data_IF_639638976630
#
_entry.id   IF_639638976630
#
_cell.length_a   1.000
_cell.length_b   1.000
_cell.length_c   1.000
_cell.angle_alpha   90.00
_cell.angle_beta   90.00
_cell.angle_gamma   90.00
#
_symmetry.space_group_name_H-M   'P 1'
#
loop_
_entity.id
_entity.type
_entity.pdbx_description
1 polymer ?
#
# COMPACT_ATOMS: atom_id res chain seq x y z
N UNK A 1 38.13 5.08 -33.45
CA UNK A 1 37.73 5.48 -32.20
C UNK A 1 36.87 4.36 -31.43
N UNK A 2 37.16 4.06 -30.83
CA UNK A 2 36.89 2.85 -29.66
C UNK A 2 35.05 3.02 -29.39
N UNK A 3 34.52 1.67 -29.66
CA UNK A 3 33.42 1.49 -28.71
C UNK A 3 32.98 2.57 -27.73
N UNK A 4 33.78 2.52 -26.31
CA UNK A 4 33.72 3.18 -25.54
C UNK A 4 33.78 4.68 -25.66
N UNK A 5 34.54 5.45 -26.28
CA UNK A 5 35.13 6.84 -26.78
C UNK A 5 33.61 7.26 -27.36
N UNK A 6 32.67 6.79 -28.37
CA UNK A 6 31.79 7.22 -28.51
C UNK A 6 30.73 7.12 -28.09
N UNK A 7 30.40 6.08 -27.48
CA UNK A 7 29.87 6.24 -26.02
C UNK A 7 29.63 7.13 -24.88
N UNK A 8 30.65 7.84 -24.59
CA UNK A 8 31.34 8.78 -23.68
C UNK A 8 30.73 10.07 -24.40
N UNK A 9 31.17 9.96 -25.42
CA UNK A 9 30.81 11.50 -26.43
C UNK A 9 29.67 11.87 -26.33
N UNK A 10 28.21 10.36 -26.93
CA UNK A 10 26.85 10.30 -27.07
C UNK A 10 26.26 11.17 -25.43
N UNK A 11 26.96 10.33 -24.44
CA UNK A 11 26.80 10.55 -22.91
C UNK A 11 27.05 11.78 -22.84
N UNK A 12 28.07 12.33 -22.79
CA UNK A 12 28.30 14.38 -22.36
C UNK A 12 27.32 14.80 -22.98
N UNK A 13 26.50 14.61 -24.23
CA UNK A 13 25.70 15.35 -25.08
C UNK A 13 24.47 15.22 -24.42
N UNK A 14 24.28 14.15 -23.61
CA UNK A 14 22.95 14.02 -22.78
C UNK A 14 22.77 15.23 -21.45
N UNK A 15 23.60 16.06 -21.35
CA UNK A 15 23.79 16.93 -20.01
C UNK A 15 23.88 18.61 -21.17
N UNK A 16 23.73 18.62 -22.29
CA UNK A 16 24.00 20.00 -23.28
C UNK A 16 22.60 20.33 -23.06
N UNK A 17 22.96 21.87 -23.10
CA UNK A 17 22.16 23.20 -22.88
C UNK A 17 20.97 23.08 -24.09
N UNK A 18 21.42 22.63 -24.86
CA UNK A 18 20.79 22.96 -26.63
C UNK A 18 19.39 21.22 -26.59
N UNK A 19 18.32 21.79 -26.41
CA UNK A 19 17.42 21.03 -26.10
C UNK A 19 17.70 19.77 -27.96
N UNK A 20 18.09 19.96 -29.25
CA UNK A 20 17.73 19.21 -29.89
C UNK A 20 19.05 18.15 -29.95
N UNK A 21 20.27 18.78 -29.06
CA UNK A 21 21.48 17.69 -29.35
C UNK A 21 21.35 16.74 -28.33
N UNK A 22 20.44 17.44 -27.14
CA UNK A 22 20.12 16.13 -25.92
C UNK A 22 19.60 14.64 -26.35
N UNK A 23 18.02 15.39 -27.60
CA UNK A 23 17.15 14.48 -27.92
C UNK A 23 18.00 13.42 -29.10
N UNK A 24 18.47 13.97 -29.73
CA UNK A 24 19.11 13.18 -30.62
C UNK A 24 20.67 12.54 -30.12
N UNK A 25 20.99 12.98 -29.16
CA UNK A 25 21.99 11.77 -28.48
C UNK A 25 21.33 11.02 -27.64
N UNK A 26 20.33 11.17 -26.87
CA UNK A 26 19.27 9.81 -26.14
C UNK A 26 18.53 8.92 -26.92
N UNK A 27 18.16 9.33 -28.08
CA UNK A 27 18.09 8.30 -29.53
C UNK A 27 19.26 7.75 -30.09
N UNK A 28 20.11 8.00 -30.27
CA UNK A 28 21.25 7.35 -30.53
C UNK A 28 22.01 6.24 -29.58
N UNK A 29 21.22 6.95 -28.25
CA UNK A 29 22.17 5.90 -27.09
C UNK A 29 21.06 4.68 -26.76
N UNK A 30 19.52 5.22 -26.89
CA UNK A 30 18.72 4.19 -26.95
C UNK A 30 19.19 2.74 -27.85
N UNK A 31 19.35 3.49 -29.51
CA UNK A 31 19.62 2.18 -30.13
C UNK A 31 20.96 1.75 -29.86
N UNK A 32 22.27 1.93 -29.35
CA UNK A 32 22.90 1.58 -29.01
C UNK A 32 22.87 1.14 -28.01
N UNK A 33 21.37 1.05 -26.44
CA UNK A 33 21.38 0.08 -25.86
C UNK A 33 20.74 -0.90 -26.15
N UNK A 34 19.85 -0.83 -27.20
CA UNK A 34 19.35 -2.53 -27.72
C UNK A 34 20.24 -3.10 -28.26
N UNK A 35 21.54 -2.45 -29.26
CA UNK A 35 22.25 -3.52 -29.51
C UNK A 35 23.44 -3.96 -28.64
N UNK A 36 23.69 -5.39 -28.35
CA UNK A 36 24.29 -5.89 -27.58
C UNK A 36 25.53 -5.51 -27.36
N UNK A 37 26.66 -4.98 -28.42
CA UNK A 37 27.80 -4.50 -28.64
C UNK A 37 27.86 -2.99 -26.72
N UNK A 38 27.08 -2.79 -26.82
CA UNK A 38 27.52 -1.29 -25.81
C UNK A 38 27.04 -2.68 -24.53
N UNK A 39 25.48 -2.81 -24.25
CA UNK A 39 25.29 -3.76 -23.27
C UNK A 39 26.73 -4.44 -22.64
N UNK A 40 27.46 -5.09 -23.95
CA UNK A 40 28.65 -6.08 -23.29
C UNK A 40 29.49 -5.65 -22.72
N UNK A 41 30.24 -4.33 -23.29
CA UNK A 41 31.50 -3.67 -22.73
C UNK A 41 30.65 -2.97 -21.63
N UNK A 42 29.20 -2.06 -21.33
CA UNK A 42 28.89 -1.55 -20.13
C UNK A 42 29.47 -3.00 -18.83
N UNK A 43 28.91 -3.95 -19.57
CA UNK A 43 28.98 -5.33 -18.61
C UNK A 43 30.39 -5.98 -18.07
N UNK A 44 31.38 -5.47 -18.69
CA UNK A 44 32.49 -6.12 -18.71
C UNK A 44 33.19 -5.06 -17.61
N UNK A 45 32.82 -3.64 -18.37
CA UNK A 45 33.35 -2.93 -17.48
C UNK A 45 33.02 -2.63 -16.08
N UNK A 46 31.79 -3.07 -15.89
CA UNK A 46 30.97 -3.24 -14.73
C UNK A 46 31.94 -4.23 -13.46
N UNK A 47 31.71 -5.23 -14.43
CA UNK A 47 32.96 -6.47 -13.43
C UNK A 47 34.22 -6.37 -12.93
N UNK A 48 34.63 -5.72 -14.00
CA UNK A 48 36.21 -5.18 -14.09
C UNK A 48 36.22 -3.96 -13.05
N UNK A 49 35.27 -3.28 -13.05
CA UNK A 49 35.41 -2.17 -12.14
C UNK A 49 36.71 -1.01 -12.98
N UNK A 50 36.27 -1.14 -13.64
CA UNK A 50 37.33 -0.04 -14.72
C UNK A 50 36.60 0.09 -16.29
N UNK A 51 36.84 1.51 -16.98
CA UNK A 51 36.20 1.97 -17.66
C UNK A 51 34.55 2.82 -17.72
N UNK A 52 33.94 2.70 -18.05
CA UNK A 52 33.32 3.12 -18.78
C UNK A 52 31.88 2.34 -18.69
N UNK A 53 31.20 2.25 -17.01
CA UNK A 53 30.56 1.14 -16.73
C UNK A 53 28.83 1.72 -16.72
N UNK A 54 28.09 1.13 -16.29
CA UNK A 54 26.20 1.02 -16.02
C UNK A 54 26.16 2.30 -14.73
N UNK A 55 27.09 2.30 -13.99
CA UNK A 55 27.20 2.56 -13.05
C UNK A 55 27.43 4.38 -13.33
N UNK A 56 28.17 4.78 -14.37
CA UNK A 56 28.18 5.74 -14.73
C UNK A 56 27.15 6.60 -15.92
N UNK A 57 26.82 5.20 -16.49
CA UNK A 57 25.47 5.71 -17.50
C UNK A 57 24.25 5.96 -16.75
N UNK A 58 23.69 5.64 -15.69
CA UNK A 58 23.25 5.43 -15.06
C UNK A 58 23.03 7.03 -14.17
N UNK A 59 24.17 7.69 -13.31
CA UNK A 59 24.44 8.99 -13.28
C UNK A 59 23.80 9.70 -14.27
N UNK A 60 24.42 9.68 -15.43
CA UNK A 60 24.09 10.80 -16.54
C UNK A 60 22.54 10.76 -16.84
N UNK A 61 21.70 9.22 -17.21
CA UNK A 61 20.78 9.20 -17.41
C UNK A 61 19.62 9.44 -16.26
N UNK A 62 20.01 9.97 -15.29
CA UNK A 62 19.68 10.68 -14.26
C UNK A 62 19.52 11.91 -14.17
N UNK A 63 20.62 12.55 -14.47
CA UNK A 63 20.84 14.13 -14.64
C UNK A 63 20.05 14.51 -16.04
N UNK A 64 19.83 13.33 -17.07
CA UNK A 64 18.81 14.39 -18.25
C UNK A 64 17.40 13.80 -18.19
N UNK A 65 17.49 13.10 -17.11
CA UNK A 65 15.73 13.23 -16.72
C UNK A 65 15.75 14.20 -15.48
N UNK A 66 16.39 14.65 -14.84
CA UNK A 66 16.34 15.90 -14.13
C UNK A 66 15.95 16.82 -15.19
N UNK A 67 16.82 17.47 -15.88
CA UNK A 67 17.50 18.31 -16.65
C UNK A 67 15.87 18.21 -18.08
N UNK A 68 15.43 16.99 -18.60
CA UNK A 68 14.04 17.35 -19.20
C UNK A 68 12.80 17.77 -18.09
N UNK A 69 12.97 16.94 -17.21
CA UNK A 69 11.57 17.56 -15.80
C UNK A 69 11.56 18.71 -15.88
N UNK A 70 12.74 19.48 -15.74
CA UNK A 70 12.46 21.63 -15.63
C UNK A 70 11.73 21.74 -16.60
N UNK A 71 11.17 21.46 -17.73
CA UNK A 71 10.86 22.13 -18.59
C UNK A 71 8.82 21.63 -18.89
N UNK A 72 8.77 20.57 -17.79
CA UNK A 72 7.52 19.47 -18.61
C UNK A 72 6.10 20.30 -18.36
N UNK A 73 6.34 21.22 -17.24
CA UNK A 73 4.64 22.13 -17.09
C UNK A 73 4.91 22.91 -18.48
N UNK A 74 5.51 23.73 -19.02
CA UNK A 74 5.80 24.17 -20.08
C UNK A 74 6.19 23.94 -21.72
N UNK A 75 6.30 22.29 -21.81
CA UNK A 75 6.46 21.66 -22.68
C UNK A 75 5.42 20.93 -23.25
N UNK A 76 4.92 21.49 -24.27
CA UNK A 76 3.27 20.76 -24.78
C UNK A 76 3.64 19.38 -25.14
N UNK A 77 5.08 18.94 -25.82
CA UNK A 77 5.17 17.60 -25.64
C UNK A 77 5.92 16.86 -25.32
N UNK A 78 5.93 17.13 -23.92
CA UNK A 78 6.88 16.35 -22.91
C UNK A 78 6.36 14.98 -22.50
N UNK A 79 4.52 15.23 -22.18
CA UNK A 79 4.19 13.97 -21.91
C UNK A 79 4.44 12.82 -23.01
N UNK A 80 3.89 13.31 -24.22
CA UNK A 80 4.07 12.36 -25.49
C UNK A 80 5.02 12.13 -26.01
N UNK A 81 6.59 13.14 -25.73
CA UNK A 81 7.62 12.27 -26.45
C UNK A 81 8.79 12.21 -25.70
N UNK A 82 9.17 13.53 -24.86
CA UNK A 82 10.02 13.58 -23.76
C UNK A 82 9.92 12.27 -23.09
N UNK A 83 8.44 12.42 -22.11
CA UNK A 83 8.76 11.26 -21.22
C UNK A 83 8.85 10.16 -21.60
N UNK A 84 7.57 8.94 -22.55
CA UNK A 84 8.24 7.97 -22.80
C UNK A 84 9.81 7.68 -23.44
N UNK A 85 10.52 8.57 -23.55
CA UNK A 85 11.94 8.13 -23.98
C UNK A 85 12.98 8.14 -22.27
N UNK A 86 12.49 9.25 -21.70
CA UNK A 86 13.27 9.32 -20.65
C UNK A 86 12.95 7.79 -19.72
N UNK A 87 11.48 7.54 -19.60
CA UNK A 87 11.00 6.02 -19.38
C UNK A 87 11.89 4.91 -19.76
N UNK A 88 12.01 4.81 -21.98
CA UNK A 88 12.42 3.81 -22.20
C UNK A 88 13.97 3.91 -22.21
N UNK A 89 15.03 5.06 -21.72
CA UNK A 89 16.35 5.07 -21.36
C UNK A 89 17.07 4.37 -20.23
N UNK A 90 15.97 4.92 -19.18
CA UNK A 90 15.93 4.22 -17.50
C UNK A 90 15.70 3.32 -17.51
N UNK A 91 14.95 2.45 -18.23
CA UNK A 91 14.39 1.07 -17.31
C UNK A 91 15.54 0.07 -18.85
N UNK A 92 15.85 0.73 -19.95
CA UNK A 92 17.02 0.10 -21.07
C UNK A 92 18.41 0.25 -20.16
N UNK A 93 18.60 0.74 -19.34
CA UNK A 93 20.07 1.12 -18.82
C UNK A 93 19.80 0.03 -17.50
N UNK A 94 19.19 -0.21 -16.54
CA UNK A 94 18.65 -1.04 -15.25
C UNK A 94 18.74 -2.51 -16.04
N UNK A 95 17.61 -2.60 -16.97
CA UNK A 95 17.29 -3.85 -17.66
C UNK A 95 18.34 -4.34 -18.10
N UNK A 96 19.45 -3.91 -18.88
CA UNK A 96 20.60 -4.10 -19.45
C UNK A 96 21.78 -4.78 -18.47
N UNK A 97 22.05 -3.95 -17.31
CA UNK A 97 22.63 -4.26 -16.46
C UNK A 97 22.33 -5.56 -15.35
N UNK A 98 20.75 -5.72 -15.49
CA UNK A 98 20.55 -6.94 -14.59
C UNK A 98 20.75 -8.24 -15.81
N UNK A 99 20.29 -7.75 -17.17
CA UNK A 99 20.24 -9.31 -18.08
C UNK A 99 22.25 -9.65 -17.87
N UNK A 100 23.04 -8.46 -17.90
CA UNK A 100 24.25 -8.86 -17.73
C UNK A 100 24.81 -9.28 -16.64
N UNK A 101 24.12 -9.65 -15.80
CA UNK A 101 24.77 -9.53 -14.56
C UNK A 101 25.88 -8.45 -13.48
N UNK A 102 25.16 -7.63 -14.30
CA UNK A 102 26.81 -6.25 -14.04
C UNK A 102 25.80 -4.98 -13.27
N UNK A 103 25.42 -5.40 -12.11
CA UNK A 103 24.20 -4.74 -11.63
C UNK A 103 25.37 -3.57 -11.30
N UNK A 104 23.91 -2.27 -11.44
CA UNK A 104 24.20 -1.25 -11.07
C UNK A 104 24.62 -0.88 -9.43
N UNK A 105 25.31 -0.02 -8.89
CA UNK A 105 25.08 0.23 -7.34
C UNK A 105 23.75 0.39 -6.69
N UNK A 106 23.14 -0.54 -5.86
CA UNK A 106 21.60 -0.67 -5.18
C UNK A 106 21.15 0.94 -4.85
N UNK A 107 22.48 1.36 -4.15
CA UNK A 107 22.19 3.19 -3.80
C UNK A 107 22.33 4.13 -3.91
N UNK A 108 22.66 4.10 -5.52
CA UNK A 108 22.57 5.00 -6.54
C UNK A 108 21.14 4.65 -6.95
N UNK A 109 20.28 3.35 -7.30
CA UNK A 109 19.07 3.67 -7.55
C UNK A 109 18.07 4.43 -6.97
N UNK A 110 18.11 3.93 -5.31
CA UNK A 110 17.63 4.10 -4.87
C UNK A 110 17.41 5.57 -4.08
N UNK A 111 18.52 6.25 -4.14
CA UNK A 111 19.27 7.35 -4.13
C UNK A 111 18.17 8.23 -5.25
N UNK A 112 18.68 7.70 -6.01
CA UNK A 112 17.75 8.64 -7.39
C UNK A 112 16.17 8.76 -7.11
N UNK A 113 15.79 7.69 -6.95
CA UNK A 113 14.35 7.49 -6.84
C UNK A 113 13.46 8.08 -5.46
N UNK A 114 14.58 7.83 -4.56
CA UNK A 114 14.30 8.74 -3.14
C UNK A 114 14.18 9.98 -3.29
N UNK A 115 15.14 10.59 -3.87
CA UNK A 115 15.04 12.12 -4.64
C UNK A 115 14.14 12.33 -5.45
N UNK A 116 13.76 11.78 -6.59
CA UNK A 116 12.96 12.10 -7.23
C UNK A 116 11.16 12.30 -6.96
N UNK A 117 10.66 10.90 -5.74
CA UNK A 117 9.81 10.77 -5.39
C UNK A 117 9.46 11.65 -4.41
N UNK A 118 10.43 12.06 -3.14
CA UNK A 118 10.43 13.02 -2.26
C UNK A 118 10.07 14.70 -2.27
N UNK A 119 10.47 14.85 -4.21
CA UNK A 119 10.07 16.27 -4.49
C UNK A 119 8.83 16.04 -5.48
N UNK A 120 7.79 17.22 -4.59
CA UNK A 120 6.17 16.91 -5.36
C UNK A 120 6.55 17.63 -6.91
N UNK A 121 7.47 18.49 -7.31
CA UNK A 121 7.21 18.70 -8.87
C UNK A 121 8.33 17.68 -9.43
N UNK A 122 8.63 17.05 -9.27
CA UNK A 122 9.59 16.32 -10.02
C UNK A 122 8.32 14.54 -10.24
N UNK A 123 7.75 13.96 -8.93
CA UNK A 123 7.09 13.11 -8.77
C UNK A 123 6.34 13.20 -10.15
N UNK A 124 5.46 14.67 -10.01
CA UNK A 124 4.78 14.85 -11.42
C UNK A 124 4.85 14.73 -12.74
N UNK A 125 6.47 15.05 -12.53
CA UNK A 125 7.34 15.26 -14.13
C UNK A 125 7.18 13.51 -14.64
N UNK A 126 8.13 13.03 -14.06
CA UNK A 126 8.73 11.64 -14.00
C UNK A 126 8.91 10.76 -12.96
N UNK A 127 7.62 10.64 -11.35
CA UNK A 127 8.09 9.86 -10.87
C UNK A 127 7.55 7.95 -10.94
N UNK A 128 6.43 8.06 -12.02
CA UNK A 128 5.75 7.21 -12.96
C UNK A 128 7.11 6.30 -13.59
N UNK A 129 7.85 6.53 -13.73
CA UNK A 129 9.36 6.12 -14.81
C UNK A 129 10.24 6.24 -13.33
N UNK A 130 10.35 6.62 -12.55
CA UNK A 130 11.35 5.71 -10.98
C UNK A 130 10.20 4.85 -10.43
N UNK A 131 8.89 4.31 -10.15
CA UNK A 131 8.07 3.69 -9.66
C UNK A 131 7.86 2.47 -10.80
N UNK A 132 7.78 2.74 -11.87
CA UNK A 132 7.52 1.26 -12.94
C UNK A 132 9.29 1.16 -12.87
N UNK A 133 10.45 1.56 -12.54
CA UNK A 133 11.81 1.18 -12.46
C UNK A 133 11.94 0.24 -11.51
N UNK A 134 11.70 0.72 -10.36
CA UNK A 134 11.37 -0.32 -9.25
C UNK A 134 10.99 -1.22 -9.29
N UNK A 135 9.74 -1.46 -9.23
CA UNK A 135 8.56 -2.01 -9.48
C UNK A 135 9.11 -3.43 -10.54
N UNK A 136 9.99 -2.91 -11.63
CA UNK A 136 10.39 -4.00 -13.10
C UNK A 136 11.37 -4.38 -12.76
N UNK A 137 12.25 -4.08 -12.16
CA UNK A 137 13.95 -4.06 -12.16
C UNK A 137 14.17 -4.11 -10.89
N UNK A 138 14.07 -3.52 -10.17
CA UNK A 138 14.56 -3.38 -8.51
C UNK A 138 14.23 -4.40 -7.85
N UNK A 139 12.92 -4.13 -7.61
CA UNK A 139 12.03 -5.14 -6.15
C UNK A 139 12.02 -6.48 -6.56
N UNK A 140 11.96 -6.66 -8.01
CA UNK A 140 11.75 -8.10 -8.01
C UNK A 140 13.18 -8.98 -8.21
N UNK A 141 14.52 -8.03 -8.05
CA UNK A 141 15.60 -8.73 -8.44
C UNK A 141 16.37 -8.76 -6.78
N UNK A 142 16.80 -10.14 -6.77
CA UNK A 142 17.15 -10.60 -5.26
C UNK A 142 18.38 -9.92 -5.01
N UNK A 143 19.52 -9.67 -5.99
CA UNK A 143 20.58 -8.84 -5.60
C UNK A 143 20.10 -7.64 -5.52
N UNK A 144 19.22 -6.95 -5.61
CA UNK A 144 18.87 -5.65 -5.27
C UNK A 144 18.07 -5.64 -3.62
N UNK A 145 17.19 -6.42 -3.59
CA UNK A 145 16.17 -6.47 -2.03
C UNK A 145 17.44 -6.77 -1.43
N UNK A 146 18.28 -7.82 -1.42
CA UNK A 146 19.05 -8.29 -0.39
C UNK A 146 19.94 -6.95 -0.04
N UNK A 147 20.11 -6.05 -0.80
CA UNK A 147 21.11 -5.11 -0.56
C UNK A 147 20.12 -3.61 -0.02
N UNK A 148 18.81 -3.71 0.19
CA UNK A 148 18.42 -2.92 0.18
C UNK A 148 18.34 -2.40 2.22
N UNK A 149 18.35 -1.54 2.66
CA UNK A 149 18.57 -1.30 4.51
C UNK A 149 17.02 -1.01 4.90
N UNK A 150 17.26 -1.42 5.80
CA UNK A 150 14.99 -0.96 6.57
C UNK A 150 15.41 -0.10 6.79
N UNK A 151 16.48 0.85 6.84
CA UNK A 151 16.01 2.83 6.91
C UNK A 151 15.91 3.04 5.06
N UNK A 152 16.28 2.20 4.51
CA UNK A 152 15.68 2.79 2.98
C UNK A 152 14.23 2.18 2.85
N UNK A 153 14.52 1.14 3.48
CA UNK A 153 13.12 0.27 2.98
C UNK A 153 11.54 1.21 3.52
N UNK A 154 11.92 1.61 4.63
CA UNK A 154 11.37 2.89 5.56
C UNK A 154 10.88 4.06 5.27
N UNK A 155 12.08 4.40 4.36
CA UNK A 155 12.50 5.87 3.55
C UNK A 155 11.25 6.06 2.38
N UNK A 156 11.05 4.61 1.62
CA UNK A 156 10.30 4.08 0.53
C UNK A 156 8.87 3.92 0.99
N UNK A 157 8.41 3.36 1.91
CA UNK A 157 7.08 3.19 2.57
C UNK A 157 6.52 4.74 2.64
N UNK A 158 7.55 5.28 3.44
CA UNK A 158 6.88 6.91 3.71
C UNK A 158 6.85 7.41 2.16
N UNK A 159 7.46 7.61 1.31
CA UNK A 159 6.79 8.28 0.39
C UNK A 159 5.95 7.58 -0.71
N UNK A 160 5.88 6.33 -0.54
CA UNK A 160 4.84 5.49 -1.25
C UNK A 160 3.79 6.02 -0.30
N UNK A 161 3.56 5.46 1.33
CA UNK A 161 2.17 6.30 1.65
C UNK A 161 1.92 8.06 2.06
N UNK A 162 2.87 8.35 2.15
CA UNK A 162 2.30 9.96 2.39
C UNK A 162 2.48 10.86 1.51
N UNK A 163 2.99 10.43 -0.26
CA UNK A 163 3.02 11.38 -1.06
C UNK A 163 2.78 10.96 -2.25
N UNK A 164 2.88 9.64 -2.83
CA UNK A 164 2.68 8.91 -4.27
C UNK A 164 1.57 8.57 -4.04
N UNK A 165 0.72 7.84 -3.28
CA UNK A 165 -0.59 6.95 -3.45
C UNK A 165 -1.74 7.96 -3.50
N UNK A 166 -1.54 9.07 -2.84
CA UNK A 166 -2.95 9.80 -2.78
C UNK A 166 -3.03 10.78 -4.03
N UNK A 167 -1.62 10.81 -5.08
CA UNK A 167 -1.53 12.04 -6.51
C UNK A 167 -1.62 10.89 -7.36
N UNK A 168 -1.24 9.69 -7.32
CA UNK A 168 -1.02 8.74 -8.57
C UNK A 168 -2.09 8.39 -8.76
N UNK A 169 -2.38 7.81 -7.75
CA UNK A 169 -4.34 7.46 -7.51
C UNK A 169 -5.04 8.20 -8.45
N UNK A 170 -4.88 9.33 -8.30
CA UNK A 170 -5.93 10.40 -9.16
C UNK A 170 -5.60 10.75 -10.44
N UNK A 171 -4.49 10.28 -10.85
CA UNK A 171 -3.98 9.99 -12.84
C UNK A 171 -4.10 8.80 -12.98
N UNK A 172 -3.59 8.09 -12.24
CA UNK A 172 -3.24 6.02 -13.20
C UNK A 172 -3.62 5.03 -11.91
N UNK A 173 -4.77 5.19 -11.44
CA UNK A 173 -4.77 4.51 -10.83
C UNK A 173 -4.52 2.88 -11.10
N UNK A 174 -4.72 2.49 -12.11
CA UNK A 174 -4.33 0.80 -12.24
C UNK A 174 -2.96 1.01 -12.19
N UNK A 175 -2.16 1.75 -12.88
CA UNK A 175 -0.78 1.56 -12.56
C UNK A 175 -0.47 1.13 -11.27
N UNK A 176 -0.41 1.92 -10.63
CA UNK A 176 -0.81 2.33 -8.91
C UNK A 176 -1.30 0.60 -8.46
N UNK A 177 -2.35 0.38 -8.44
CA UNK A 177 -3.06 -1.02 -8.17
C UNK A 177 -1.87 -2.39 -8.35
N UNK A 178 -1.28 -2.25 -9.68
CA UNK A 178 -0.51 -2.98 -10.45
C UNK A 178 0.96 -3.11 -9.69
N UNK A 179 1.47 -2.15 -8.98
CA UNK A 179 2.41 -1.77 -7.83
C UNK A 179 2.41 -2.12 -6.74
N UNK A 180 1.12 -2.03 -6.08
CA UNK A 180 0.87 -2.43 -4.87
C UNK A 180 1.05 -4.13 -4.83
N UNK A 181 -0.28 -4.41 -5.86
CA UNK A 181 -0.14 -6.18 -5.81
C UNK A 181 0.81 -6.78 -6.07
N UNK A 182 1.85 -5.95 -6.90
CA UNK A 182 3.14 -7.21 -7.24
C UNK A 182 4.21 -6.40 -5.47
N UNK A 183 4.11 -5.91 -5.18
CA UNK A 183 5.35 -5.65 -3.83
C UNK A 183 4.64 -5.32 -2.93
N UNK A 184 3.45 -5.36 -2.01
CA UNK A 184 3.09 -5.77 -1.26
C UNK A 184 3.66 -7.03 -0.51
N UNK A 185 3.52 -8.29 -1.04
CA UNK A 185 4.19 -9.26 -0.68
C UNK A 185 5.97 -9.05 0.48
N UNK A 186 6.36 -8.21 -0.03
CA UNK A 186 7.66 -8.23 0.35
C UNK A 186 6.94 -7.34 1.48
N UNK A 187 6.57 -5.96 1.99
CA UNK A 187 5.99 -6.31 3.20
C UNK A 187 5.81 -7.00 4.60
N UNK A 188 5.00 -7.65 3.93
CA UNK A 188 4.80 -8.99 4.56
C UNK A 188 5.44 -9.80 5.17
N UNK A 189 6.94 -9.96 4.43
CA UNK A 189 8.21 -10.51 4.61
C UNK A 189 8.87 -9.79 5.55
N UNK A 190 8.68 -8.63 5.22
CA UNK A 190 9.69 -7.48 6.67
C UNK A 190 8.66 -7.47 7.90
N UNK A 191 7.67 -7.78 8.07
CA UNK A 191 6.92 -7.94 9.17
C UNK A 191 6.98 -8.53 10.58
N UNK A 192 7.45 -7.75 11.68
CA UNK A 192 7.40 -8.20 13.28
C UNK A 192 6.70 -7.79 13.86
N UNK A 193 6.50 -8.75 14.38
CA UNK A 193 5.18 -7.74 15.83
C UNK A 193 6.37 -7.64 16.94
N UNK A 194 7.41 -7.12 17.04
CA UNK A 194 7.88 -6.56 17.94
C UNK A 194 8.54 -5.35 17.38
N UNK A 195 8.19 -5.05 16.46
CA UNK A 195 9.02 -3.84 15.61
C UNK A 195 8.70 -2.52 16.38
N UNK A 196 9.12 -1.43 16.07
CA UNK A 196 8.99 -0.05 16.64
C UNK A 196 7.68 0.24 16.28
N UNK A 197 6.67 0.80 16.97
CA UNK A 197 5.61 1.69 16.69
C UNK A 197 5.10 2.55 15.90
N UNK A 198 6.41 3.14 15.66
CA UNK A 198 6.40 3.99 13.98
C UNK A 198 6.36 3.41 13.18
N UNK A 199 7.46 2.58 12.93
CA UNK A 199 7.44 1.54 11.50
C UNK A 199 5.92 0.73 11.53
N UNK A 200 5.38 0.29 12.32
CA UNK A 200 4.48 -0.58 12.41
C UNK A 200 2.63 0.26 11.93
N UNK A 201 2.91 1.67 12.33
CA UNK A 201 2.01 2.74 12.03
C UNK A 201 2.32 3.21 10.51
N UNK A 202 3.38 3.06 10.03
CA UNK A 202 3.71 3.50 8.56
C UNK A 202 3.51 2.09 7.82
N UNK A 203 3.36 1.18 8.16
CA UNK A 203 3.08 -0.53 7.78
C UNK A 203 1.53 -0.49 7.70
N UNK A 204 0.88 0.02 8.52
CA UNK A 204 -0.74 -0.20 8.65
C UNK A 204 -1.17 1.36 7.75
N UNK A 205 -0.53 1.96 7.80
CA UNK A 205 -1.03 3.39 6.35
C UNK A 205 -0.62 2.79 5.23
N UNK A 206 0.10 2.00 4.77
CA UNK A 206 0.23 1.37 3.42
C UNK A 206 -0.94 0.47 3.30
N UNK A 207 -1.49 -0.38 4.19
CA UNK A 207 -2.24 -1.17 4.05
C UNK A 207 -3.51 -1.01 3.90
N UNK A 208 -3.50 0.43 5.03
CA UNK A 208 -5.30 1.21 4.71
C UNK A 208 -5.10 1.51 3.34
N UNK A 209 -4.34 2.51 3.09
CA UNK A 209 -3.73 3.12 1.96
C UNK A 209 -4.42 2.40 0.41
N UNK A 210 -3.69 1.01 0.67
CA UNK A 210 -3.56 0.11 -0.49
C UNK A 210 -4.90 -0.48 -0.84
N UNK A 211 -5.58 -1.00 0.64
CA UNK A 211 -6.91 -0.95 0.56
C UNK A 211 -8.18 -0.22 -0.17
N UNK A 212 -7.71 1.21 0.40
CA UNK A 212 -8.83 2.49 -0.12
C UNK A 212 -8.36 2.38 -1.80
N UNK A 213 -7.17 2.35 -2.29
CA UNK A 213 -7.20 2.15 -3.92
C UNK A 213 -7.62 1.58 -4.19
N UNK A 214 -8.12 -0.13 -3.77
CA UNK A 214 -8.55 -1.27 -4.49
C UNK A 214 -9.98 -1.09 -4.14
N UNK A 215 -10.33 -1.15 -3.14
CA UNK A 215 -11.82 -1.06 -2.37
C UNK A 215 -12.38 0.45 -2.24
N UNK A 216 -12.22 1.72 -2.53
CA UNK A 216 -13.03 3.19 -2.37
C UNK A 216 -13.94 2.42 -1.17
N UNK A 217 -14.26 2.96 -0.32
CA UNK A 217 -15.55 2.92 0.52
C UNK A 217 -15.93 1.78 0.93
N UNK A 218 -14.65 0.78 0.95
CA UNK A 218 -15.31 -0.93 1.19
C UNK A 218 -16.07 -1.11 0.15
N UNK A 219 -16.22 -1.25 -1.05
CA UNK A 219 -16.80 -1.33 -2.59
C UNK A 219 -16.20 -2.91 -2.66
N UNK A 220 -16.20 -4.19 -3.39
CA UNK A 220 -16.13 -5.10 -3.36
C UNK A 220 -16.27 -4.65 -5.36
N UNK A 221 -15.27 -5.97 -6.04
CA UNK A 221 -14.94 -6.99 -7.33
C UNK A 221 -16.13 -6.23 -8.16
N UNK A 222 -17.55 -6.93 -7.71
CA UNK A 222 -18.27 -6.07 -8.79
C UNK A 222 -19.63 -4.93 -8.73
N UNK A 223 -18.74 -4.21 -7.56
CA UNK A 223 -19.17 -3.26 -7.46
C UNK A 223 -18.90 -1.85 -8.54
N UNK A 224 -19.05 -1.07 -8.82
CA UNK A 224 -18.77 0.44 -9.59
C UNK A 224 -17.52 1.16 -8.65
N UNK A 225 -16.54 1.21 -9.39
CA UNK A 225 -15.20 1.79 -8.67
C UNK A 225 -14.60 1.47 -7.77
N UNK A 226 -14.89 0.06 -7.45
CA UNK A 226 -13.98 -1.45 -7.16
C UNK A 226 -12.86 -1.38 -8.75
N UNK A 227 -11.34 -1.58 -7.97
CA UNK A 227 -10.22 -1.74 -9.33
C UNK A 227 -9.18 -2.65 -8.55
N UNK A 228 -8.86 -3.89 -9.44
CA UNK A 228 -7.51 -4.27 -9.38
C UNK A 228 -7.22 -4.47 -10.59
N UNK A 229 -5.47 -4.49 -10.96
CA UNK A 229 -4.78 -4.48 -11.56
C UNK A 229 -5.13 -5.82 -12.36
N UNK A 230 -5.02 -7.11 -11.12
CA UNK A 230 -4.93 -8.58 -10.94
C UNK A 230 -5.72 -8.71 -9.67
N UNK A 231 -6.71 -9.09 -10.42
CA UNK A 231 -7.99 -9.54 -8.88
C UNK A 231 -7.12 -10.88 -8.22
N UNK A 232 -6.75 -11.78 -8.70
CA UNK A 232 -6.08 -12.63 -8.16
C UNK A 232 -5.04 -12.70 -7.19
N UNK A 233 -3.88 -12.18 -7.90
CA UNK A 233 -3.06 -11.45 -7.39
C UNK A 233 -3.26 -10.58 -5.96
N UNK A 234 -4.55 -9.93 -6.21
CA UNK A 234 -4.60 -8.99 -4.94
C UNK A 234 -6.02 -9.46 -3.91
N UNK A 235 -6.40 -10.54 -4.39
CA UNK A 235 -7.06 -11.42 -3.08
C UNK A 235 -6.27 -12.19 -1.99
N UNK A 236 -4.93 -12.59 -2.52
CA UNK A 236 -4.16 -13.21 -1.85
C UNK A 236 -3.27 -12.15 -1.26
N UNK A 237 -2.98 -11.15 -1.86
CA UNK A 237 -2.96 -9.56 -0.54
C UNK A 237 -3.72 -9.41 0.50
N UNK A 238 -5.47 -9.49 -0.27
CA UNK A 238 -6.15 -9.56 1.17
C UNK A 238 -5.89 -10.57 2.28
N UNK A 239 -5.82 -11.78 2.16
CA UNK A 239 -5.99 -12.70 2.68
C UNK A 239 -4.30 -12.74 3.42
N UNK A 240 -3.27 -12.48 3.05
CA UNK A 240 -2.28 -12.16 4.06
C UNK A 240 -2.24 -10.94 4.58
N UNK A 241 -2.52 -9.57 3.97
CA UNK A 241 -3.68 -8.77 5.30
C UNK A 241 -4.66 -9.27 6.17
N UNK A 242 -5.71 -9.99 6.44
CA UNK A 242 -6.21 -10.69 7.34
C UNK A 242 -5.54 -11.74 8.27
N UNK A 243 -4.35 -12.41 7.42
CA UNK A 243 -3.55 -13.25 8.69
C UNK A 243 -2.88 -12.06 9.18
N UNK A 244 -2.19 -11.07 8.59
CA UNK A 244 -1.38 -10.02 9.41
C UNK A 244 -1.95 -9.82 10.55
N UNK A 245 -3.53 -9.45 10.44
CA UNK A 245 -4.01 -8.22 11.57
C UNK A 245 -4.46 -9.58 12.26
N UNK A 246 -5.00 -10.81 12.56
CA UNK A 246 -5.18 -11.83 13.27
C UNK A 246 -3.70 -12.12 14.02
N UNK A 247 -2.64 -12.39 13.20
CA UNK A 247 -1.26 -12.33 14.13
C UNK A 247 -1.30 -11.01 14.85
N UNK A 248 -1.70 -10.17 14.58
CA UNK A 248 -1.44 -8.61 15.59
C UNK A 248 -2.58 -8.72 16.89
N UNK A 249 -3.62 -8.74 16.26
CA UNK A 249 -4.39 -9.24 17.40
C UNK A 249 -4.19 -10.20 18.82
N UNK A 250 -3.68 -11.44 17.79
CA UNK A 250 -2.80 -12.34 18.90
C UNK A 250 -2.50 -11.76 19.62
N UNK A 251 -1.23 -10.64 19.53
CA UNK A 251 0.30 -10.32 20.15
C UNK A 251 -0.36 -9.23 21.37
N UNK A 252 -1.19 -8.46 20.77
CA UNK A 252 -1.53 -7.85 21.52
C UNK A 252 -2.34 -7.93 22.31
N UNK A 253 -3.22 -9.26 22.27
CA UNK A 253 -3.92 -10.20 23.76
C UNK A 253 -3.25 -10.85 24.56
N UNK A 254 -1.88 -11.15 23.74
CA UNK A 254 -0.87 -12.09 25.04
C UNK A 254 0.28 -10.65 25.59
N UNK A 255 0.15 -9.07 25.33
CA UNK A 255 1.33 -8.43 25.62
C UNK A 255 0.53 -7.57 26.31
N UNK A 256 0.45 -8.01 27.79
CA UNK A 256 -0.37 -6.86 28.70
C UNK A 256 0.52 -5.79 28.74
N UNK A 257 1.71 -5.46 27.88
CA UNK A 257 2.95 -4.12 28.33
C UNK A 257 2.55 -3.01 27.02
N UNK A 258 1.69 -3.58 26.02
CA UNK A 258 1.93 -2.72 24.89
C UNK A 258 0.03 -2.56 24.25
N UNK A 259 -0.44 -3.07 24.88
CA UNK A 259 -2.34 -2.98 25.11
C UNK A 259 -2.70 -1.27 25.00
N UNK A 260 -2.40 -0.57 25.52
CA UNK A 260 -2.51 0.93 25.54
C UNK A 260 -2.20 1.51 24.11
N UNK A 261 -1.02 1.52 24.25
CA UNK A 261 -0.34 1.79 22.42
C UNK A 261 -0.88 1.34 21.58
N UNK A 262 -1.22 0.36 20.90
CA UNK A 262 -2.22 -0.19 19.96
C UNK A 262 -3.78 -0.43 19.99
N UNK A 263 -4.06 -0.46 21.33
CA UNK A 263 -6.01 0.68 21.09
C UNK A 263 -5.71 1.94 20.33
N UNK A 264 -4.87 2.44 20.53
CA UNK A 264 -4.60 3.59 19.60
C UNK A 264 -4.13 3.84 18.63
N UNK A 265 -3.16 2.73 17.86
CA UNK A 265 -3.20 2.93 16.26
C UNK A 265 -4.47 2.71 15.62
N UNK A 266 -4.29 3.88 15.18
CA UNK A 266 -5.89 4.59 14.01
C UNK A 266 -5.72 3.30 12.98
N UNK A 267 -4.25 3.74 12.48
CA UNK A 267 -4.27 3.05 11.21
C UNK A 267 -4.53 1.78 11.28
N UNK A 268 -4.16 0.67 12.13
CA UNK A 268 -4.38 -0.70 12.50
C UNK A 268 -6.05 -1.08 12.78
N UNK A 269 -7.11 0.34 13.67
CA UNK A 269 -8.15 -0.41 13.66
C UNK A 269 -8.90 -0.20 12.09
N UNK A 270 -8.33 0.86 11.81
CA UNK A 270 -8.95 1.31 10.42
C UNK A 270 -8.90 0.57 9.29
N UNK A 271 -7.78 -0.72 9.20
CA UNK A 271 -7.16 -1.96 8.24
C UNK A 271 -7.80 -2.80 9.35
N UNK A 272 -8.10 -3.01 10.49
CA UNK A 272 -9.05 -3.96 10.38
C UNK A 272 -10.32 -3.96 10.50
N UNK A 273 -10.79 -3.06 10.15
CA UNK A 273 -12.77 -2.35 10.65
C UNK A 273 -12.51 -2.59 8.86
N UNK A 274 -12.12 -2.36 7.73
CA UNK A 274 -12.41 -2.17 6.39
C UNK A 274 -12.33 -3.55 5.92
N UNK A 275 -11.15 -4.07 6.62
CA UNK A 275 -11.52 -6.13 6.02
C UNK A 275 -12.04 -6.87 6.58
N UNK A 276 -12.63 -6.94 8.07
CA UNK A 276 -14.14 -6.99 8.52
C UNK A 276 -15.21 -7.10 7.56
N UNK A 277 -15.15 -5.48 7.23
CA UNK A 277 -16.68 -5.02 6.36
C UNK A 277 -16.27 -5.79 4.90
N UNK A 278 -14.95 -5.73 4.41
CA UNK A 278 -15.08 -6.75 3.20
C UNK A 278 -15.18 -8.03 3.52
N UNK A 279 -14.53 -8.55 4.67
CA UNK A 279 -15.02 -10.18 4.93
C UNK A 279 -16.94 -10.37 4.77
N UNK A 280 -17.55 -9.72 5.75
CA UNK A 280 -19.11 -9.60 5.79
C UNK A 280 -19.20 -9.63 4.23
N UNK A 281 -19.06 -8.44 3.69
CA UNK A 281 -19.96 -8.35 2.19
C UNK A 281 -19.47 -9.38 1.37
N UNK A 282 -18.56 -9.65 1.34
CA UNK A 282 -17.88 -11.02 0.58
C UNK A 282 -18.87 -11.89 0.90
N UNK A 283 -19.02 -12.79 1.90
CA UNK A 283 -19.53 -13.40 2.68
C UNK A 283 -20.64 -13.48 2.57
N UNK A 284 -21.77 -12.37 2.66
CA UNK A 284 -23.28 -12.18 2.11
C UNK A 284 -23.30 -12.33 0.68
N UNK A 285 -22.52 -11.78 0.07
CA UNK A 285 -22.51 -12.41 -1.74
C UNK A 285 -22.02 -13.39 -2.63
N UNK A 286 -21.37 -14.20 -1.64
CA UNK A 286 -20.94 -15.44 -2.22
C UNK A 286 -22.51 -16.46 -1.75
N UNK A 287 -23.31 -16.19 -0.34
CA UNK A 287 -24.53 -17.07 -0.27
C UNK A 287 -25.40 -16.39 -1.92
N UNK A 288 -25.32 -15.34 -2.04
CA UNK A 288 -26.87 -14.70 -2.79
C UNK A 288 -25.84 -15.98 -4.36
N UNK A 289 -24.97 -16.18 -4.79
CA UNK A 289 -25.00 -16.34 -6.09
C UNK A 289 -25.15 -18.16 -5.95
N UNK A 290 -25.24 -18.72 -4.84
CA UNK A 290 -24.80 -20.17 -4.65
C UNK A 290 -26.51 -20.91 -4.44
N UNK A 291 -27.92 -19.55 -4.65
CA UNK A 291 -29.21 -20.06 -4.69
C UNK A 291 -29.43 -20.31 -5.98
N UNK A 292 -29.08 -20.22 -6.89
CA UNK A 292 -28.97 -20.48 -8.26
C UNK A 292 -28.36 -21.79 -9.10
N UNK A 293 -28.02 -23.06 -8.82
CA UNK A 293 -28.00 -24.54 -9.69
C UNK A 293 -26.62 -24.63 -9.31
N UNK A 294 -26.40 -26.03 -9.03
CA UNK A 294 -25.48 -26.86 -9.28
C UNK A 294 -24.19 -27.07 -7.97
N UNK A 295 -24.32 -27.88 -7.29
CA UNK A 295 -23.48 -28.83 -6.85
C UNK A 295 -22.05 -28.18 -6.17
N UNK A 296 -21.43 -27.76 -5.31
CA UNK A 296 -20.73 -27.85 -4.63
C UNK A 296 -19.01 -28.55 -5.06
N UNK A 297 -18.29 -27.93 -5.64
CA UNK A 297 -17.24 -28.16 -6.07
C UNK A 297 -16.36 -27.78 -4.09
N UNK A 298 -15.01 -28.46 -4.26
CA UNK A 298 -14.42 -28.46 -3.32
C UNK A 298 -13.82 -27.19 -2.61
N UNK A 299 -14.06 -27.17 -1.76
CA UNK A 299 -13.68 -26.05 -0.74
C UNK A 299 -12.36 -25.84 -0.24
N UNK A 300 -11.19 -25.08 -0.81
CA UNK A 300 -10.08 -24.96 -0.52
C UNK A 300 -10.06 -24.51 1.41
N UNK A 301 -9.20 -25.00 1.87
CA UNK A 301 -8.74 -25.21 2.97
C UNK A 301 -8.26 -23.94 3.68
N UNK A 302 -8.82 -22.73 3.69
CA UNK A 302 -8.56 -21.95 4.08
C UNK A 302 -8.45 -21.87 5.79
N UNK A 303 -7.19 -22.06 6.98
CA UNK A 303 -7.29 -21.70 7.72
C UNK A 303 -7.58 -20.17 8.51
N UNK A 304 -8.04 -20.00 9.54
CA UNK A 304 -8.66 -18.80 9.96
C UNK A 304 -10.15 -18.20 9.76
N UNK A 305 -11.15 -19.12 9.95
CA UNK A 305 -12.74 -18.47 10.43
C UNK A 305 -12.91 -17.97 11.34
N UNK A 306 -12.04 -16.48 11.27
CA UNK A 306 -12.36 -15.63 12.69
C UNK A 306 -13.25 -14.86 12.21
N UNK A 307 -14.80 -14.35 12.65
CA UNK A 307 -15.68 -13.78 11.90
C UNK A 307 -15.85 -13.66 10.38
N UNK A 308 -17.49 -14.48 10.51
CA UNK A 308 -17.92 -14.17 8.80
C UNK A 308 -19.00 -12.67 8.99
N UNK A 309 -19.26 -12.91 10.06
CA UNK A 309 -20.85 -11.91 10.32
C UNK A 309 -20.27 -10.41 11.51
N UNK A 310 -21.16 -9.68 11.54
CA UNK A 310 -20.81 -8.26 12.55
C UNK A 310 -21.03 -9.07 13.87
N UNK A 311 -22.16 -10.16 13.53
CA UNK A 311 -22.93 -11.14 15.23
C UNK A 311 -21.00 -11.41 15.86
N UNK A 312 -20.53 -12.00 15.04
CA UNK A 312 -19.33 -13.07 15.69
C UNK A 312 -17.86 -11.79 16.17
N UNK A 313 -18.08 -11.34 15.34
CA UNK A 313 -16.87 -9.40 15.95
C UNK A 313 -17.57 -8.96 17.41
N UNK A 314 -18.86 -9.05 17.48
CA UNK A 314 -18.82 -8.58 18.97
C UNK A 314 -18.73 -9.93 19.95
N UNK A 315 -18.84 -11.05 19.18
CA UNK A 315 -18.60 -12.33 19.89
C UNK A 315 -16.85 -12.24 20.64
N UNK A 316 -16.31 -11.87 19.85
CA UNK A 316 -14.89 -11.67 20.35
C UNK A 316 -14.62 -10.54 21.25
N UNK A 317 -14.90 -9.38 20.69
CA UNK A 317 -15.71 -7.89 22.15
C UNK A 317 -15.83 -9.17 23.26
N UNK A 318 -16.99 -9.73 23.22
CA UNK A 318 -17.39 -10.49 24.49
C UNK A 318 -16.19 -11.00 25.36
N UNK A 319 -15.60 -11.50 24.64
CA UNK A 319 -14.56 -13.00 25.55
C UNK A 319 -13.12 -12.00 25.83
N UNK A 320 -13.13 -11.03 24.79
CA UNK A 320 -11.73 -9.95 24.97
C UNK A 320 -12.26 -8.75 24.71
N UNK A 321 -12.00 -7.20 25.19
CA UNK A 321 -12.39 -6.19 25.13
C UNK A 321 -10.98 -5.57 24.26
N UNK A 322 -9.97 -6.03 24.06
CA UNK A 322 -8.84 -5.32 23.64
C UNK A 322 -8.22 -6.82 22.49
N UNK A 323 -8.07 -5.97 21.43
CA UNK A 323 -8.24 -4.74 21.13
C UNK A 323 -9.57 -4.47 20.25
N UNK A 324 -10.60 -5.60 20.51
CA UNK A 324 -12.07 -5.46 19.45
C UNK A 324 -12.53 -4.04 19.86
N UNK A 325 -13.03 -3.32 21.28
CA UNK A 325 -13.78 -2.11 21.10
C UNK A 325 -12.98 -1.61 20.19
N UNK A 326 -11.84 -1.14 20.14
CA UNK A 326 -11.33 0.14 18.99
C UNK A 326 -11.43 -0.25 17.75
N UNK A 327 -11.62 -1.49 17.42
CA UNK A 327 -11.86 -2.03 16.41
C UNK A 327 -13.73 -1.91 15.81
N UNK A 328 -14.30 -2.42 17.02
CA UNK A 328 -15.81 -1.97 16.54
C UNK A 328 -16.05 -0.54 16.63
N UNK A 329 -15.37 0.11 17.73
CA UNK A 329 -15.63 2.06 16.94
C UNK A 329 -15.51 2.43 15.68
N UNK A 330 -14.28 1.63 15.44
CA UNK A 330 -13.81 2.40 14.03
C UNK A 330 -15.21 1.80 12.45
N UNK A 331 -14.97 0.58 12.84
CA UNK A 331 -16.37 -0.46 11.91
C UNK A 331 -17.30 0.52 11.80
N UNK A 332 -18.53 0.60 13.13
CA UNK A 332 -19.59 1.42 13.31
C UNK A 332 -19.35 2.27 12.68
N UNK A 333 -18.55 3.93 12.95
CA UNK A 333 -18.33 4.74 12.85
C UNK A 333 -18.25 5.09 10.85
N UNK A 334 -17.89 3.56 10.46
CA UNK A 334 -17.16 3.94 8.61
C UNK A 334 -18.20 3.15 7.82
N UNK A 335 -18.81 1.96 8.56
CA UNK A 335 -20.01 1.16 7.89
C UNK A 335 -21.13 0.99 8.59
N UNK A 336 -21.85 2.07 10.07
CA UNK A 336 -22.44 1.76 10.42
C UNK A 336 -24.16 1.58 9.54
N UNK A 337 -23.71 2.01 8.52
CA UNK A 337 -24.89 2.26 7.68
C UNK A 337 -25.23 0.53 7.28
N UNK A 338 -24.41 -0.41 7.13
CA UNK A 338 -24.67 -1.43 6.66
C UNK A 338 -25.04 -2.60 7.67
N UNK A 339 -25.09 -2.00 9.10
CA UNK A 339 -25.72 -2.89 10.06
C UNK A 339 -27.05 -2.73 10.11
N UNK A 340 -28.09 -3.56 10.32
CA UNK A 340 -29.21 -4.02 11.38
C UNK A 340 -29.97 -3.12 12.32
N UNK A 341 -30.80 -3.04 12.83
CA UNK A 341 -31.03 -2.83 14.08
C UNK A 341 -30.70 -3.86 14.98
N UNK A 342 -30.99 -5.17 15.01
CA UNK A 342 -30.76 -5.99 15.65
C UNK A 342 -29.46 -6.05 15.73
N UNK A 343 -28.18 -5.93 15.04
CA UNK A 343 -26.80 -5.63 14.93
C UNK A 343 -26.53 -4.97 16.15
N UNK A 344 -26.91 -3.33 16.12
CA UNK A 344 -27.29 -2.38 16.97
C UNK A 344 -27.82 -2.99 18.46
N UNK A 345 -28.57 -3.41 18.27
CA UNK A 345 -28.62 -3.96 19.61
C UNK A 345 -28.51 -4.85 20.85
N UNK A 346 -27.65 -6.29 19.94
CA UNK A 346 -26.29 -6.88 20.26
C UNK A 346 -25.36 -6.08 20.93
N UNK A 347 -24.68 -5.04 19.91
CA UNK A 347 -23.91 -3.96 20.70
C UNK A 347 -23.95 -3.72 21.75
N UNK A 348 -25.06 -3.11 21.45
CA UNK A 348 -25.19 -2.10 22.56
C UNK A 348 -26.02 -2.96 24.04
N UNK A 349 -26.59 -3.65 23.58
CA UNK A 349 -26.07 -5.01 25.35
C UNK A 349 -24.83 -5.54 25.30
N UNK A 350 -24.14 -5.90 24.87
CA UNK A 350 -22.77 -5.87 24.81
C UNK A 350 -21.94 -4.89 25.76
N UNK A 351 -22.59 -3.67 25.11
CA UNK A 351 -21.37 -2.23 25.90
C UNK A 351 -22.47 -2.05 27.63
N UNK A 352 -23.38 -2.22 27.60
CA UNK A 352 -24.16 -2.52 28.94
C UNK A 352 -23.59 -3.17 29.97
N UNK A 353 -23.18 -4.57 29.39
CA UNK A 353 -22.78 -5.47 30.21
C UNK A 353 -21.11 -5.30 30.84
N UNK A 354 -20.85 -4.58 29.31
CA UNK A 354 -18.99 -4.25 29.57
C UNK A 354 -18.54 -3.14 30.46
N UNK A 355 -19.37 -2.10 30.01
CA UNK A 355 -19.35 -1.24 31.23
C UNK A 355 -19.81 -1.44 32.65
N UNK A 356 -21.17 -2.07 33.28
CA UNK A 356 -21.08 -2.92 34.36
C UNK A 356 -20.00 -3.89 34.98
N UNK A 357 -19.43 -4.46 34.17
CA UNK A 357 -18.24 -5.17 34.17
C UNK A 357 -16.90 -5.49 34.66
N UNK A 358 -16.39 -4.12 34.15
CA UNK A 358 -14.92 -3.62 33.66
C UNK A 358 -15.09 -2.14 34.21
N UNK A 359 -13.48 -1.67 34.88
CA UNK A 359 -13.10 -0.45 34.96
C UNK A 359 -12.95 0.27 33.26
N UNK A 360 -13.09 0.83 33.30
CA UNK A 360 -13.46 1.53 31.80
C UNK A 360 -12.74 2.83 31.94
N UNK A 361 -12.07 3.70 32.58
CA UNK A 361 -11.18 4.86 32.70
C UNK A 361 -10.86 4.80 32.06
N UNK A 362 -9.01 4.14 31.28
CA UNK A 362 -8.54 4.21 30.49
C UNK A 362 -9.24 4.06 28.88
N UNK A 363 -9.89 3.89 28.54
CA UNK A 363 -10.85 3.13 27.67
C UNK A 363 -12.40 4.09 27.61
N UNK A 364 -12.45 5.50 28.36
CA UNK A 364 -13.94 5.77 28.05
C UNK A 364 -14.47 6.60 26.94
N UNK A 365 -13.66 7.24 26.42
CA UNK A 365 -13.16 7.73 25.07
C UNK A 365 -13.91 6.80 24.30
N UNK A 366 -13.44 6.09 23.93
CA UNK A 366 -13.68 5.25 22.75
C UNK A 366 -15.45 4.44 23.14
N UNK A 367 -15.13 4.20 24.32
CA UNK A 367 -16.51 3.55 24.90
C UNK A 367 -17.54 4.45 24.93
N UNK A 368 -17.53 5.38 25.26
CA UNK A 368 -18.57 6.80 24.91
C UNK A 368 -18.95 7.22 23.14
N UNK A 369 -17.78 7.11 22.49
CA UNK A 369 -17.13 7.44 20.66
C UNK A 369 -18.18 6.62 20.51
N UNK A 370 -18.09 5.54 20.57
CA UNK A 370 -18.82 4.33 20.25
C UNK A 370 -20.89 4.17 20.50
N UNK A 371 -20.30 4.42 22.05
CA UNK A 371 -21.98 3.98 22.29
C UNK A 371 -22.61 5.36 21.97
N UNK A 372 -22.38 6.70 21.84
CA UNK A 372 -22.45 7.18 21.05
C UNK A 372 -23.70 7.36 19.78
N UNK A 373 -22.36 6.51 18.98
CA UNK A 373 -22.45 6.65 17.38
C UNK A 373 -23.91 5.47 17.14
N UNK A 374 -23.62 4.50 18.87
CA UNK A 374 -24.29 3.26 18.04
C UNK A 374 -26.24 4.22 18.26
N UNK A 375 -26.14 4.89 19.81
CA UNK A 375 -27.14 5.23 20.01
C UNK A 375 -27.73 6.26 18.73
N UNK A 376 -27.09 7.41 18.23
CA UNK A 376 -27.05 8.11 16.83
C UNK A 376 -27.65 7.20 15.67
N UNK A 377 -27.50 5.94 15.89
CA UNK A 377 -27.95 5.24 14.36
C UNK A 377 -28.84 4.69 14.75
N UNK A 378 -29.36 4.46 15.64
CA UNK A 378 -30.63 3.41 16.51
C UNK A 378 -31.98 4.55 16.17
N UNK A 379 -31.59 5.87 16.77
CA UNK A 379 -32.65 6.67 16.50
C UNK A 379 -32.55 6.94 15.18
N UNK A 380 -31.58 7.00 14.07
CA UNK A 380 -32.11 6.99 12.53
C UNK A 380 -32.97 6.25 12.21
N UNK A 381 -32.46 4.59 12.84
CA UNK A 381 -33.53 3.32 12.33
C UNK A 381 -35.13 3.60 13.05
N UNK A 382 -35.30 4.90 13.69
CA UNK A 382 -36.67 4.90 14.17
C UNK A 382 -36.89 3.72 15.00
N UNK A 383 -35.79 2.99 15.85
CA UNK A 383 -36.11 1.70 16.90
C UNK A 383 -37.00 2.83 18.15
N UNK A 384 -38.16 1.64 18.19
CA UNK A 384 -39.44 2.32 19.52
C UNK A 384 -38.53 1.76 21.00
N UNK A 385 -37.65 0.97 21.41
CA UNK A 385 -36.78 0.61 22.23
C UNK A 385 -36.05 1.92 22.85
N UNK A 386 -35.78 2.89 22.02
CA UNK A 386 -34.36 4.02 21.66
C UNK A 386 -34.31 4.66 23.59
N UNK A 387 -35.36 4.93 23.77
CA UNK A 387 -35.63 5.11 25.14
C UNK A 387 -35.10 4.66 26.24
N UNK A 388 -35.83 3.00 26.10
CA UNK A 388 -35.03 2.67 27.49
C UNK A 388 -33.83 1.91 27.34
N UNK A 389 -33.24 2.06 26.03
CA UNK A 389 -31.76 1.70 25.95
C UNK A 389 -31.19 3.25 26.55
N UNK A 390 -31.40 3.78 26.58
CA UNK A 390 -30.53 5.45 26.83
C UNK A 390 -30.65 5.39 28.20
N UNK A 391 -31.83 5.20 28.77
CA UNK A 391 -32.55 5.42 30.28
C UNK A 391 -31.47 4.18 30.81
N UNK A 392 -31.11 2.90 30.46
CA UNK A 392 -30.41 1.72 30.86
C UNK A 392 -29.21 2.04 31.16
N UNK A 393 -28.35 2.78 29.46
CA UNK A 393 -27.23 3.02 29.94
C UNK A 393 -26.72 4.46 30.91
N UNK A 394 -27.70 5.55 30.89
CA UNK A 394 -27.80 6.48 31.88
C UNK A 394 -27.50 5.79 33.33
N UNK A 395 -28.36 5.13 33.85
CA UNK A 395 -28.35 4.31 35.12
C UNK A 395 -26.94 3.46 35.18
N UNK A 396 -26.51 3.46 34.46
CA UNK A 396 -25.23 2.23 35.00
C UNK A 396 -24.02 3.22 34.68
N UNK A 397 -23.79 4.18 34.15
CA UNK A 397 -22.76 4.87 33.88
C UNK A 397 -22.53 6.17 34.84
N UNK A 398 -23.55 6.46 35.43
CA UNK A 398 -24.28 7.98 36.61
C UNK A 398 -23.82 7.17 37.68
N UNK A 399 -24.39 5.71 37.92
CA UNK A 399 -23.75 5.16 39.48
C UNK A 399 -22.35 4.99 39.70
#
# INVERSE_FOLDING_TARGET
MSLETTVKEICGNLCSNKATERKRSVETLKDYLTRNAVPDLLSDNTRKKAGFSWNDLFDIITDYLLKEAEKYESSKTFHTVTYPLCVSILHLCVAGSNKGRAYIKCDKIMDAALFVLRNKYLTNAIGDAYLSLLQKYVLPCDNYVSLITPSTWEDLLDIIVAGCLDKLYLENRLSVCEFIEKNLPLIFEFYEQNMDVKKKSQVFNLLHTSIAIHHPLGRIKNEESAQAHNWEEWNICLQSIMDLITLEISYIQKSHRHSNTLLTCANFNQVSAIMFFLTFKMSTHNIDVNCDGERAAKRPRTTVSINQTFKDLIGEFKQNHIPWISITEVYVKHFGCSLSTIDYEILLKTLQEFVSTNKINEIWCIFESLTCQVLRNLKALKDGAFIEHVNSLWMICVR
#
